data_IF_482838515756
#
_entry.id   IF_482838515756
#
_cell.length_a   1.000
_cell.length_b   1.000
_cell.length_c   1.000
_cell.angle_alpha   90.00
_cell.angle_beta   90.00
_cell.angle_gamma   90.00
#
_symmetry.space_group_name_H-M   'P 1'
#
loop_
_entity.id
_entity.type
_entity.pdbx_description
1 polymer ?
#
# COMPACT_ATOMS: atom_id res chain seq x y z
N UNK A 1 1.09 -2.84 19.35
CA UNK A 1 2.24 -3.93 19.74
C UNK A 1 3.01 -4.77 18.94
N UNK A 2 2.32 -5.35 18.09
CA UNK A 2 3.25 -6.35 16.76
C UNK A 2 3.81 -4.88 15.89
N UNK A 3 3.07 -4.50 15.30
CA UNK A 3 3.43 -3.42 14.71
C UNK A 3 4.43 -2.22 14.68
N UNK A 4 4.95 -2.14 15.87
CA UNK A 4 5.41 -1.16 17.07
C UNK A 4 6.80 -1.94 17.11
N UNK A 5 6.62 -3.13 17.19
CA UNK A 5 7.97 -3.84 17.79
C UNK A 5 8.08 -4.28 15.92
N UNK A 6 7.52 -4.23 15.04
CA UNK A 6 8.24 -4.58 13.78
C UNK A 6 8.84 -3.38 13.31
N UNK A 7 8.38 -2.29 13.64
CA UNK A 7 9.20 -0.67 13.14
C UNK A 7 10.23 -0.60 14.02
N UNK A 8 10.33 -1.00 14.75
CA UNK A 8 11.29 -0.86 15.95
C UNK A 8 12.94 -1.75 15.84
N UNK A 9 12.39 -3.08 14.98
CA UNK A 9 13.60 -4.05 14.50
C UNK A 9 13.95 -3.73 13.31
N UNK A 10 13.48 -2.85 12.42
CA UNK A 10 13.29 -2.84 10.75
C UNK A 10 14.22 -1.45 11.41
N UNK A 11 13.80 -0.45 11.96
CA UNK A 11 14.55 1.01 12.56
C UNK A 11 16.02 0.40 12.76
N UNK A 12 16.26 -0.71 13.63
CA UNK A 12 17.65 -1.47 14.18
C UNK A 12 18.17 -1.15 13.57
N UNK A 13 17.63 -2.63 12.10
CA UNK A 13 18.15 -2.98 11.10
C UNK A 13 18.90 -2.05 10.06
N UNK A 14 18.18 -0.96 9.58
CA UNK A 14 18.75 -0.08 8.70
C UNK A 14 19.66 0.17 10.22
N UNK A 15 19.90 0.78 11.20
CA UNK A 15 21.06 1.81 11.86
C UNK A 15 21.84 0.71 11.80
N UNK A 16 21.99 -0.82 11.91
CA UNK A 16 23.34 -1.69 11.74
C UNK A 16 23.74 -1.49 10.41
N UNK A 17 22.74 -1.49 9.22
CA UNK A 17 23.33 -1.69 8.22
C UNK A 17 24.01 -0.24 8.09
N UNK A 18 23.62 0.73 8.48
CA UNK A 18 24.33 2.08 8.04
C UNK A 18 25.62 2.21 8.66
N UNK A 19 25.91 1.66 10.02
CA UNK A 19 27.14 1.11 10.50
C UNK A 19 27.69 0.80 9.92
N UNK A 20 27.71 -0.53 9.44
CA UNK A 20 28.64 -1.08 8.74
C UNK A 20 29.18 -0.74 7.15
N UNK A 21 28.11 -0.18 6.30
CA UNK A 21 28.53 0.51 5.42
C UNK A 21 29.57 1.97 6.06
N UNK A 22 29.10 2.45 7.11
CA UNK A 22 30.04 3.19 7.26
C UNK A 22 31.59 2.31 7.30
N UNK A 23 31.57 1.61 8.28
CA UNK A 23 33.04 1.06 8.39
C UNK A 23 33.47 0.65 6.89
N UNK A 24 32.67 -0.31 6.18
CA UNK A 24 33.50 -0.20 5.14
C UNK A 24 33.91 0.90 4.24
N UNK A 25 33.46 1.87 4.36
CA UNK A 25 33.83 2.88 3.60
C UNK A 25 34.91 3.91 4.25
N UNK A 26 34.95 3.66 5.57
CA UNK A 26 36.17 3.99 6.51
C UNK A 26 37.35 3.21 6.33
N UNK A 27 36.84 2.03 5.79
CA UNK A 27 38.07 0.71 5.46
C UNK A 27 38.73 1.09 4.19
N UNK A 28 38.14 2.26 3.54
CA UNK A 28 38.89 2.28 2.20
C UNK A 28 39.73 3.56 2.15
N UNK A 29 39.65 4.46 3.44
CA UNK A 29 40.34 5.28 3.59
C UNK A 29 41.25 5.85 4.62
N UNK A 30 42.80 5.15 4.91
CA UNK A 30 43.43 4.60 5.47
C UNK A 30 44.61 5.77 6.11
N UNK A 31 44.42 6.92 5.50
CA UNK A 31 44.34 8.17 6.13
C UNK A 31 43.86 9.21 6.98
N UNK A 32 42.72 8.42 7.20
CA UNK A 32 42.18 9.13 8.22
C UNK A 32 42.23 8.94 10.03
N UNK A 33 42.30 9.92 10.50
CA UNK A 33 42.46 9.65 11.57
C UNK A 33 41.24 9.34 12.67
N UNK A 34 40.99 8.57 13.98
CA UNK A 34 40.39 7.91 14.35
C UNK A 34 39.05 9.27 14.71
N UNK A 35 39.60 10.63 15.13
CA UNK A 35 38.52 11.16 15.10
C UNK A 35 37.60 11.79 13.42
N UNK A 36 38.19 11.68 12.45
CA UNK A 36 37.80 11.49 11.52
C UNK A 36 37.00 10.55 11.12
N UNK A 37 37.41 9.37 11.61
CA UNK A 37 36.74 8.25 11.52
C UNK A 37 34.90 8.20 11.90
N UNK A 38 35.19 8.82 13.25
CA UNK A 38 33.77 8.98 14.14
C UNK A 38 33.04 9.88 13.63
N UNK A 39 33.65 10.97 13.51
CA UNK A 39 32.54 12.05 12.67
C UNK A 39 31.94 11.95 11.35
N UNK A 40 32.80 11.55 10.10
CA UNK A 40 32.41 10.52 9.10
C UNK A 40 31.29 9.56 9.16
N UNK A 41 31.61 8.69 10.06
CA UNK A 41 30.45 7.64 10.54
C UNK A 41 29.42 8.05 10.66
N UNK A 42 29.56 8.87 11.83
CA UNK A 42 28.34 9.86 12.88
C UNK A 42 27.56 10.08 11.62
N UNK A 43 27.98 11.64 10.69
CA UNK A 43 27.59 11.91 9.80
C UNK A 43 26.93 10.84 8.55
N UNK A 44 27.40 9.64 7.72
CA UNK A 44 27.16 8.50 7.22
C UNK A 44 25.59 8.23 7.61
N UNK A 45 25.66 7.48 9.14
CA UNK A 45 25.14 7.35 9.05
C UNK A 45 23.12 7.77 9.28
N UNK A 46 23.71 9.33 10.20
CA UNK A 46 22.33 10.10 10.02
C UNK A 46 21.97 10.59 8.72
N UNK A 47 22.54 10.64 7.99
CA UNK A 47 22.16 10.65 6.42
C UNK A 47 21.90 9.92 5.53
N UNK A 48 22.08 8.55 5.69
CA UNK A 48 21.73 7.24 5.18
C UNK A 48 20.17 7.06 6.15
N UNK A 49 20.27 7.49 7.39
CA UNK A 49 18.65 6.85 7.78
C UNK A 49 17.75 7.63 7.24
N UNK A 50 18.26 9.14 6.98
CA UNK A 50 16.99 10.23 6.78
C UNK A 50 16.62 9.51 5.43
N UNK A 51 17.38 9.29 4.63
CA UNK A 51 17.49 8.67 3.25
C UNK A 51 16.23 7.88 3.20
N UNK A 52 16.80 6.67 4.17
CA UNK A 52 15.77 5.64 4.15
C UNK A 52 14.30 6.20 4.82
N UNK A 53 14.24 6.45 5.39
CA UNK A 53 13.26 7.29 6.85
C UNK A 53 12.72 8.00 5.46
N UNK A 54 12.97 8.79 4.41
CA UNK A 54 12.33 9.18 2.92
C UNK A 54 11.36 8.11 2.30
N UNK A 55 12.59 7.24 2.01
CA UNK A 55 11.93 6.29 0.71
C UNK A 55 10.96 5.47 1.64
N UNK A 56 10.77 4.81 3.03
CA UNK A 56 9.84 4.54 3.46
C UNK A 56 8.33 5.36 3.64
N UNK A 57 8.56 6.32 3.94
CA UNK A 57 7.36 7.88 3.61
C UNK A 57 6.75 7.70 2.83
N UNK A 58 7.68 7.46 1.71
CA UNK A 58 7.03 7.57 0.01
C UNK A 58 6.42 6.41 -0.24
N UNK A 59 6.95 5.12 -0.11
CA UNK A 59 6.23 3.77 0.04
C UNK A 59 4.71 3.97 0.63
N UNK A 60 4.65 4.13 1.65
CA UNK A 60 3.48 4.51 2.46
C UNK A 60 2.71 5.48 1.86
N UNK A 61 2.83 6.28 1.40
CA UNK A 61 1.87 7.57 0.85
C UNK A 61 1.68 6.48 -0.41
N UNK A 62 2.56 5.89 -1.68
CA UNK A 62 2.23 5.82 -2.77
C UNK A 62 0.78 4.29 -2.30
N UNK A 63 1.20 3.72 -1.32
CA UNK A 63 0.38 2.34 -1.04
C UNK A 63 -1.01 3.19 -0.75
N UNK A 64 -0.87 4.16 -0.05
CA UNK A 64 -2.07 4.63 0.30
C UNK A 64 -2.63 5.08 -1.13
N UNK A 65 -2.23 5.99 -1.67
CA UNK A 65 -2.77 6.43 -3.25
C UNK A 65 -3.46 4.96 -4.15
N UNK A 66 -2.56 4.05 -3.67
CA UNK A 66 -3.02 2.89 -4.74
C UNK A 66 -4.30 2.09 -4.20
N UNK A 67 -4.43 2.44 -2.93
CA UNK A 67 -5.06 1.79 -2.14
C UNK A 67 -6.50 2.72 -2.30
N UNK A 68 -6.15 4.16 -2.59
CA UNK A 68 -7.36 4.68 -2.45
C UNK A 68 -8.16 4.51 -4.41
N UNK A 69 -7.08 4.00 -4.90
CA UNK A 69 -7.67 3.97 -6.41
C UNK A 69 -7.88 3.13 -6.87
N UNK A 70 -8.18 1.73 -6.04
CA UNK A 70 -7.96 0.78 -6.22
C UNK A 70 -9.85 1.04 -5.50
N UNK A 71 -10.08 1.42 -4.59
CA UNK A 71 -10.93 0.95 -3.82
C UNK A 71 -12.21 1.52 -4.63
N UNK A 72 -11.67 3.07 -5.34
CA UNK A 72 -12.63 3.99 -5.61
C UNK A 72 -12.99 2.91 -7.59
N UNK A 73 -12.00 2.60 -8.07
CA UNK A 73 -12.36 1.35 -8.94
C UNK A 73 -13.41 0.65 -8.83
N UNK A 74 -13.26 -0.39 -7.70
CA UNK A 74 -13.96 -1.44 -7.08
C UNK A 74 -15.59 -0.83 -7.00
N UNK A 75 -15.46 0.09 -6.30
CA UNK A 75 -17.13 1.03 -5.51
C UNK A 75 -18.03 0.94 -7.00
N UNK A 76 -16.83 1.48 -8.09
CA UNK A 76 -17.63 2.07 -8.76
C UNK A 76 -18.11 0.38 -10.35
N UNK A 77 -17.18 -0.28 -10.38
CA UNK A 77 -17.81 -1.61 -10.59
C UNK A 77 -18.59 -2.36 -9.91
N UNK A 78 -18.91 -2.48 -8.26
CA UNK A 78 -19.85 -2.93 -7.58
C UNK A 78 -20.87 -2.06 -7.84
N UNK A 79 -20.83 -0.83 -7.87
CA UNK A 79 -22.47 -0.41 -8.27
C UNK A 79 -22.63 -0.71 -9.54
N UNK A 80 -22.30 -0.86 -11.06
CA UNK A 80 -22.91 -1.04 -12.50
C UNK A 80 -22.91 -2.05 -11.97
N UNK A 81 -22.47 -3.41 -11.58
CA UNK A 81 -22.80 -4.96 -11.59
C UNK A 81 -24.21 -4.98 -10.58
N UNK A 82 -23.96 -4.23 -9.50
CA UNK A 82 -25.60 -4.38 -8.70
C UNK A 82 -26.87 -4.05 -9.91
N UNK A 83 -26.37 -2.49 -10.23
CA UNK A 83 -27.70 -2.15 -11.11
C UNK A 83 -27.72 -2.50 -12.03
N UNK A 84 -27.01 -3.62 -12.90
CA UNK A 84 -27.51 -4.55 -13.89
C UNK A 84 -28.30 -5.28 -13.58
N UNK A 85 -27.57 -6.53 -12.48
CA UNK A 85 -28.60 -7.46 -11.70
C UNK A 85 -29.44 -6.96 -11.28
N UNK A 86 -29.97 -5.91 -10.43
CA UNK A 86 -31.38 -5.29 -10.26
C UNK A 86 -32.35 -5.08 -11.51
N UNK A 87 -31.62 -4.36 -12.62
CA UNK A 87 -32.64 -4.39 -13.50
C UNK A 87 -32.80 -5.72 -14.38
N UNK A 88 -31.80 -6.50 -14.29
CA UNK A 88 -32.17 -7.82 -14.97
C UNK A 88 -33.27 -8.44 -14.51
N UNK A 89 -33.16 -8.63 -12.60
CA UNK A 89 -34.27 -8.93 -11.52
C UNK A 89 -35.72 -8.24 -12.12
N UNK A 90 -35.93 -6.87 -12.23
CA UNK A 90 -37.02 -6.40 -12.88
C UNK A 90 -37.46 -7.06 -13.90
N UNK A 91 -36.83 -6.97 -14.93
CA UNK A 91 -37.12 -7.53 -16.21
C UNK A 91 -37.85 -8.71 -16.17
N UNK A 92 -37.19 -9.55 -15.29
CA UNK A 92 -37.85 -11.00 -15.56
C UNK A 92 -38.89 -11.22 -14.65
N UNK A 93 -39.00 -10.15 -13.64
CA UNK A 93 -40.31 -10.04 -13.03
C UNK A 93 -41.63 -9.69 -13.34
N UNK A 94 -41.68 -8.68 -14.38
CA UNK A 94 -42.32 -7.98 -15.36
C UNK A 94 -42.46 -8.69 -16.30
N UNK A 95 -41.59 -9.37 -17.05
CA UNK A 95 -42.30 -10.97 -17.80
C UNK A 95 -43.14 -11.58 -17.04
N UNK A 96 -42.52 -12.43 -15.73
CA UNK A 96 -43.18 -13.28 -15.43
C UNK A 96 -44.56 -12.49 -14.80
N UNK A 97 -44.47 -11.43 -14.60
CA UNK A 97 -46.26 -11.17 -14.37
C UNK A 97 -46.79 -11.18 -15.52
N UNK A 98 -46.36 -10.32 -16.89
CA UNK A 98 -47.00 -10.03 -18.17
C UNK A 98 -47.78 -11.45 -18.57
N UNK A 99 -46.64 -12.33 -18.44
CA UNK A 99 -46.73 -13.54 -18.93
C UNK A 99 -48.30 -14.93 -18.21
N UNK A 100 -48.50 -14.54 -16.71
CA UNK A 100 -49.10 -14.75 -15.78
C UNK A 100 -50.39 -13.92 -15.90
N UNK A 101 -50.35 -12.34 -16.29
CA UNK A 101 -51.82 -11.80 -16.61
C UNK A 101 -52.43 -12.20 -17.65
N UNK A 102 -51.62 -12.57 -19.20
CA UNK A 102 -52.12 -13.08 -20.01
C UNK A 102 -52.94 -14.33 -20.40
N UNK A 103 -52.11 -15.20 -19.54
CA UNK A 103 -52.65 -16.38 -19.18
C UNK A 103 -53.93 -16.29 -18.35
N UNK A 104 -54.15 -15.42 -17.29
CA UNK A 104 -55.33 -15.26 -16.64
C UNK A 104 -56.55 -14.82 -17.54
N UNK A 105 -56.37 -13.95 -18.75
CA UNK A 105 -57.06 -13.43 -19.54
C UNK A 105 -57.75 -14.69 -20.31
N UNK A 106 -56.85 -15.57 -20.46
CA UNK A 106 -56.96 -16.35 -21.88
C UNK A 106 -57.92 -17.77 -21.31
N UNK A 107 -58.08 -17.97 -20.16
CA UNK A 107 -58.56 -18.76 -19.04
C UNK A 107 -59.94 -18.28 -18.36
N UNK A 108 -60.40 -17.46 -18.48
CA UNK A 108 -61.29 -16.61 -18.05
C UNK A 108 -62.34 -16.86 -19.09
#
# INVERSE_FOLDING_TARGET
MADETEGYLLAHAHRDQAQREAEELCAGMPWLTTAQTEELTAHYVRQRLDVTRQLMLGTVRRAAELREEYENRYAQLRRALLRRHAAGACAVLACAAGVGAVAGVLIR
#
